data_IF_399025488690
#
_entry.id   IF_399025488690
#
_cell.length_a   1.000
_cell.length_b   1.000
_cell.length_c   1.000
_cell.angle_alpha   90.00
_cell.angle_beta   90.00
_cell.angle_gamma   90.00
#
_symmetry.space_group_name_H-M   'P 1'
#
loop_
_entity.id
_entity.type
_entity.pdbx_description
1 polymer ?
#
# COMPACT_ATOMS: atom_id res chain seq x y z
N UNK A 1 11.62 -19.38 31.77
CA UNK A 1 10.69 -19.65 30.71
C UNK A 1 9.87 -18.06 30.54
N UNK A 2 10.14 -17.33 29.66
CA UNK A 2 9.50 -16.32 29.54
C UNK A 2 8.14 -16.57 27.79
N UNK A 3 6.77 -16.43 27.71
CA UNK A 3 6.05 -16.96 27.18
C UNK A 3 5.47 -15.49 26.34
N UNK A 4 6.40 -14.94 25.67
CA UNK A 4 6.20 -14.24 24.59
C UNK A 4 5.11 -14.39 23.25
N UNK A 5 4.22 -14.86 23.09
CA UNK A 5 3.05 -14.75 22.40
C UNK A 5 2.76 -13.46 22.30
N UNK A 6 3.45 -12.72 21.19
CA UNK A 6 2.96 -11.69 20.07
C UNK A 6 3.72 -12.55 19.01
N UNK A 7 2.79 -12.42 17.94
CA UNK A 7 2.81 -12.87 16.49
C UNK A 7 3.16 -11.65 15.68
N UNK A 8 4.35 -10.92 15.88
CA UNK A 8 4.70 -9.32 15.50
C UNK A 8 4.13 -9.82 14.00
N UNK A 9 3.31 -8.79 13.12
CA UNK A 9 2.86 -9.10 11.94
C UNK A 9 4.28 -9.01 11.01
N UNK A 10 4.53 -9.94 9.53
CA UNK A 10 5.20 -10.34 9.12
C UNK A 10 5.39 -8.58 8.11
N UNK A 11 6.40 -8.77 7.67
CA UNK A 11 6.62 -7.74 6.69
C UNK A 11 5.49 -7.60 5.13
N UNK A 12 4.90 -8.63 4.82
CA UNK A 12 4.02 -8.51 4.02
C UNK A 12 2.75 -8.14 4.80
N UNK A 13 2.39 -8.64 5.71
CA UNK A 13 1.24 -7.74 6.67
C UNK A 13 1.59 -6.54 7.12
N UNK A 14 2.72 -6.14 7.36
CA UNK A 14 3.01 -4.06 7.85
C UNK A 14 3.06 -3.77 6.47
N UNK A 15 3.46 -3.91 5.37
CA UNK A 15 3.43 -3.86 4.08
C UNK A 15 2.04 -3.57 3.40
N UNK A 16 1.07 -4.53 3.52
CA UNK A 16 -0.71 -4.15 3.09
C UNK A 16 -1.14 -3.41 4.37
N UNK A 17 -0.51 -3.40 5.49
CA UNK A 17 -1.51 -2.49 6.45
C UNK A 17 -1.30 -1.02 5.87
N UNK A 18 0.24 -0.66 5.71
CA UNK A 18 0.75 0.78 5.35
C UNK A 18 -0.33 1.37 4.21
N UNK A 19 -0.15 -0.13 3.20
CA UNK A 19 -0.89 0.70 2.30
C UNK A 19 -2.27 1.01 1.85
N UNK A 20 -2.76 0.35 2.71
CA UNK A 20 -4.04 0.38 3.21
C UNK A 20 -4.16 1.98 3.86
N UNK A 21 -3.33 2.47 4.92
CA UNK A 21 -3.30 4.00 5.51
C UNK A 21 -3.16 4.83 4.59
N UNK A 22 -1.99 4.41 3.58
CA UNK A 22 -1.77 5.55 2.80
C UNK A 22 -3.32 5.39 1.53
N UNK A 23 -3.96 4.74 1.33
CA UNK A 23 -5.40 4.72 0.63
C UNK A 23 -6.34 5.28 1.63
N UNK A 24 -6.50 5.13 2.81
CA UNK A 24 -7.68 5.75 3.49
C UNK A 24 -7.06 7.23 3.96
N UNK A 25 -5.87 7.89 3.60
CA UNK A 25 -5.04 9.35 3.72
C UNK A 25 -5.54 9.85 2.43
N UNK A 26 -4.94 9.20 1.24
CA UNK A 26 -5.82 10.17 0.22
C UNK A 26 -6.94 10.00 -0.45
N UNK A 27 -7.71 9.17 -0.36
CA UNK A 27 -9.07 8.74 -0.67
C UNK A 27 -10.02 8.61 -0.04
N UNK A 28 -10.27 9.40 0.95
CA UNK A 28 -10.98 9.39 2.07
C UNK A 28 -10.90 10.95 3.13
N UNK A 29 -12.55 11.51 3.12
CA UNK A 29 -12.27 12.20 4.45
C UNK A 29 -12.70 13.97 3.65
N UNK A 30 -12.14 13.69 2.51
CA UNK A 30 -12.76 15.39 1.80
C UNK A 30 -13.89 15.39 0.95
N UNK A 31 -14.46 16.75 0.47
CA UNK A 31 -15.19 16.67 -0.26
C UNK A 31 -15.47 16.26 -1.55
N UNK A 32 -16.88 15.17 -1.58
CA UNK A 32 -17.19 14.50 -3.01
C UNK A 32 -15.71 12.78 -2.92
N UNK A 33 -15.52 12.35 -1.60
CA UNK A 33 -14.88 11.67 -1.08
C UNK A 33 -15.71 10.34 -0.16
N UNK A 34 -15.74 9.46 -0.20
CA UNK A 34 -15.95 8.24 0.82
C UNK A 34 -15.80 8.88 2.50
N UNK A 35 -16.37 8.87 3.19
CA UNK A 35 -16.05 9.08 4.71
C UNK A 35 -15.13 8.49 4.82
N UNK A 36 -14.22 8.69 5.70
CA UNK A 36 -12.90 8.34 6.90
C UNK A 36 -13.51 6.73 7.39
N UNK A 37 -14.52 7.07 7.77
CA UNK A 37 -14.99 5.70 8.66
C UNK A 37 -15.78 4.85 7.47
N UNK A 38 -16.15 4.92 6.54
CA UNK A 38 -16.40 4.01 5.63
C UNK A 38 -15.41 2.76 5.44
N UNK A 39 -15.67 1.33 5.00
CA UNK A 39 -14.78 0.48 5.01
C UNK A 39 -15.08 -0.16 3.42
N UNK A 40 -13.67 -0.37 3.36
CA UNK A 40 -13.73 -1.07 1.68
C UNK A 40 -14.51 -2.54 1.75
N UNK A 41 -15.04 -2.64 0.89
CA UNK A 41 -15.53 -3.81 0.07
C UNK A 41 -14.98 -5.01 0.37
N UNK A 42 -15.13 -6.08 0.91
CA UNK A 42 -14.39 -7.27 0.80
C UNK A 42 -13.63 -7.92 -0.01
N UNK A 43 -14.71 -7.84 -1.79
CA UNK A 43 -13.42 -7.78 -2.68
C UNK A 43 -12.39 -6.84 -2.93
N UNK A 44 -12.79 -5.57 -2.93
CA UNK A 44 -12.07 -4.41 -2.69
C UNK A 44 -10.62 -4.96 -1.81
N UNK A 45 -11.07 -4.89 -0.80
CA UNK A 45 -9.73 -5.16 0.07
C UNK A 45 -8.93 -6.48 -0.08
N UNK A 46 -9.47 -7.70 -0.94
CA UNK A 46 -9.03 -9.25 -1.24
C UNK A 46 -8.41 -8.74 -2.92
N UNK A 47 -8.85 -7.75 -3.36
CA UNK A 47 -8.18 -7.77 -5.00
C UNK A 47 -7.02 -6.56 -4.04
N UNK A 48 -7.04 -5.87 -3.18
CA UNK A 48 -5.34 -4.47 -3.20
C UNK A 48 -5.02 -5.68 -2.01
N UNK A 49 -5.23 -6.76 -1.54
CA UNK A 49 -4.61 -7.57 -0.63
C UNK A 49 -3.68 -8.70 -1.44
N UNK A 50 -3.93 -8.91 -2.99
CA UNK A 50 -3.40 -9.79 -4.02
C UNK A 50 -2.24 -8.75 -3.97
N UNK A 51 -2.83 -7.59 -4.63
CA UNK A 51 -1.67 -6.56 -5.47
C UNK A 51 -0.39 -6.80 -4.28
N UNK A 52 -0.38 -6.33 -2.81
CA UNK A 52 0.46 -6.48 -1.82
C UNK A 52 1.01 -7.42 -2.07
N UNK A 53 0.51 -8.55 -2.02
CA UNK A 53 1.31 -9.58 -1.94
C UNK A 53 1.91 -10.26 -3.01
N UNK A 54 1.39 -9.65 -4.01
CA UNK A 54 2.13 -10.07 -5.46
C UNK A 54 3.57 -9.17 -5.58
N UNK A 55 3.36 -7.86 -5.27
CA UNK A 55 4.48 -7.03 -5.28
C UNK A 55 5.22 -7.35 -4.31
N UNK A 56 4.65 -7.13 -3.26
CA UNK A 56 6.13 -7.85 -2.14
C UNK A 56 6.41 -9.01 -2.10
N UNK A 57 6.22 -10.06 -3.16
CA UNK A 57 7.01 -11.13 -3.77
C UNK A 57 7.78 -10.83 -4.59
N UNK A 58 7.47 -10.01 -5.49
CA UNK A 58 8.28 -9.72 -7.13
C UNK A 58 9.61 -8.62 -5.90
N UNK A 59 9.23 -7.89 -5.40
CA UNK A 59 10.32 -6.62 -5.17
C UNK A 59 10.81 -6.96 -3.37
N UNK A 60 10.03 -7.10 -2.78
CA UNK A 60 10.76 -6.83 -1.18
C UNK A 60 11.66 -6.91 -0.71
N UNK A 61 12.79 -8.26 -1.50
CA UNK A 61 14.01 -8.13 -0.95
C UNK A 61 14.61 -6.76 -1.48
N UNK A 62 14.16 -6.10 -2.56
CA UNK A 62 14.90 -4.53 -2.97
C UNK A 62 14.80 -3.62 -2.25
N UNK A 63 13.53 -3.93 -1.16
CA UNK A 63 12.65 -2.59 -0.02
C UNK A 63 13.99 -3.53 1.18
N UNK A 64 14.61 -4.79 1.75
CA UNK A 64 15.05 -4.93 2.49
C UNK A 64 16.90 -3.92 1.75
N UNK A 65 17.23 -4.63 0.68
CA UNK A 65 18.57 -4.09 -0.11
C UNK A 65 18.90 -2.43 0.29
N UNK A 66 17.72 -2.44 0.18
CA UNK A 66 17.69 -0.44 0.13
C UNK A 66 17.68 -0.38 1.40
N UNK A 67 17.78 -0.84 2.52
CA UNK A 67 17.81 -0.51 4.14
C UNK A 67 16.34 0.19 4.75
N UNK A 68 15.41 -0.02 4.15
CA UNK A 68 13.78 0.35 3.97
C UNK A 68 13.18 -0.29 4.89
N UNK A 69 12.20 0.62 5.34
CA UNK A 69 11.10 -0.81 6.16
C UNK A 69 9.98 -0.99 5.33
N UNK A 70 9.24 -2.29 5.39
CA UNK A 70 7.96 -2.63 4.80
C UNK A 70 6.88 -1.59 4.81
N UNK A 71 6.77 -1.27 5.60
CA UNK A 71 5.80 0.10 5.95
C UNK A 71 6.14 0.85 5.38
N UNK A 72 6.91 2.25 5.07
CA UNK A 72 7.75 3.28 4.28
C UNK A 72 7.32 2.51 2.84
N UNK A 73 7.24 1.19 2.30
CA UNK A 73 7.33 0.87 1.22
C UNK A 73 5.67 0.92 0.51
N UNK A 74 4.87 -0.25 1.74
CA UNK A 74 3.85 -0.24 1.67
C UNK A 74 2.75 1.86 1.11
N UNK A 75 3.10 2.45 2.16
CA UNK A 75 3.00 4.06 2.02
C UNK A 75 3.34 4.14 0.15
N UNK A 76 4.46 4.06 -0.28
CA UNK A 76 5.47 4.49 -1.62
C UNK A 76 4.71 3.62 -2.51
N UNK A 77 4.31 2.56 -2.26
CA UNK A 77 3.49 1.66 -3.27
C UNK A 77 2.03 1.92 -4.06
N UNK A 78 1.31 2.46 -2.72
CA UNK A 78 -0.05 3.28 -2.97
C UNK A 78 0.60 4.37 -3.65
N UNK A 79 1.03 5.92 -3.44
CA UNK A 79 1.49 6.61 -3.24
C UNK A 79 2.18 6.43 -5.00
N UNK A 80 2.93 5.93 -5.12
CA UNK A 80 3.75 5.72 -6.49
C UNK A 80 2.45 4.59 -7.81
N UNK A 81 1.50 4.25 -7.43
CA UNK A 81 0.44 3.81 -8.12
C UNK A 81 -0.35 4.17 -9.17
N UNK A 82 -1.26 5.12 -7.87
CA UNK A 82 -2.10 6.35 -7.87
C UNK A 82 -1.62 7.88 -8.18
N UNK A 83 -0.14 8.13 -8.30
CA UNK A 83 0.06 9.33 -8.70
C UNK A 83 0.25 10.40 -7.88
N UNK A 84 -0.12 10.29 -6.53
CA UNK A 84 -0.07 11.10 -5.25
C UNK A 84 0.85 11.71 -5.47
N UNK A 85 1.44 12.02 -6.11
CA UNK A 85 2.75 13.59 -6.15
C UNK A 85 3.86 12.96 -5.19
N UNK A 86 4.23 11.87 -4.58
CA UNK A 86 5.04 10.95 -3.78
C UNK A 86 4.95 9.46 -4.06
N UNK A 87 6.09 9.00 -3.59
CA UNK A 87 6.54 7.70 -3.44
C UNK A 87 7.93 7.30 -4.16
N UNK A 88 8.19 6.31 -4.23
CA UNK A 88 9.47 5.74 -4.82
C UNK A 88 10.38 6.32 -5.16
N UNK A 89 10.31 7.26 -6.04
CA UNK A 89 11.06 8.24 -6.75
C UNK A 89 11.02 9.62 -6.15
N UNK A 90 11.23 10.06 -4.96
CA UNK A 90 11.03 10.99 -4.13
C UNK A 90 11.81 11.72 -3.11
N UNK A 91 13.08 10.80 -3.56
CA UNK A 91 14.07 11.11 -2.86
C UNK A 91 15.03 10.10 -1.66
N UNK A 92 13.50 9.46 -0.64
CA UNK A 92 13.86 8.74 0.21
C UNK A 92 14.91 7.41 -0.15
N UNK A 93 14.52 6.80 -1.47
CA UNK A 93 15.06 6.01 -1.38
C UNK A 93 16.21 5.98 -2.38
N UNK A 94 17.21 4.73 -1.91
CA UNK A 94 18.79 4.49 -3.02
C UNK A 94 18.56 4.02 -4.10
N UNK A 95 19.27 4.50 -5.47
CA UNK A 95 19.21 4.18 -6.57
C UNK A 95 20.29 2.37 -6.59
N UNK A 96 19.76 2.04 -7.26
CA UNK A 96 18.96 1.58 -8.37
C UNK A 96 17.49 1.35 -7.69
N UNK A 97 17.54 0.94 -6.68
CA UNK A 97 16.07 0.46 -6.11
C UNK A 97 14.64 1.09 -6.51
N UNK A 98 14.51 2.87 -6.09
CA UNK A 98 13.88 3.75 -6.21
C UNK A 98 13.50 3.65 -7.43
N UNK A 99 14.43 3.50 -9.04
CA UNK A 99 14.06 3.38 -9.90
C UNK A 99 13.13 1.88 -10.78
N UNK A 100 13.63 0.53 -10.21
CA UNK A 100 12.77 -0.47 -10.25
C UNK A 100 11.25 -0.52 -9.41
N UNK A 101 11.47 -0.11 -8.29
CA UNK A 101 10.46 -0.12 -7.16
C UNK A 101 9.18 0.83 -8.14
N UNK A 102 9.77 1.98 -8.10
CA UNK A 102 8.28 2.54 -9.06
C UNK A 102 8.65 2.18 -10.69
N UNK A 103 9.19 1.38 -11.57
CA UNK A 103 8.48 0.65 -12.30
C UNK A 103 7.21 -0.29 -11.98
N UNK A 104 8.06 -1.03 -11.26
CA UNK A 104 7.24 -2.25 -10.21
C UNK A 104 5.54 -1.69 -10.18
N UNK A 105 5.58 -0.53 -9.17
CA UNK A 105 4.61 -0.08 -9.01
C UNK A 105 3.55 0.30 -9.99
N UNK A 106 4.20 1.21 -10.61
CA UNK A 106 3.56 1.51 -11.91
C UNK A 106 2.79 0.41 -12.68
N UNK A 107 3.38 -0.31 -12.95
CA UNK A 107 2.63 -2.06 -13.74
C UNK A 107 1.28 -1.98 -12.87
N UNK A 108 1.14 -1.83 -11.51
CA UNK A 108 -0.54 -2.21 -10.77
C UNK A 108 -0.97 -1.33 -11.21
N UNK A 109 -0.75 -0.43 -12.10
CA UNK A 109 -2.16 0.78 -12.74
C UNK A 109 -2.61 1.14 -11.12
N UNK A 110 -3.45 2.18 -12.03
CA UNK A 110 -4.52 3.32 -11.03
C UNK A 110 -5.90 2.35 -10.06
N UNK A 111 -5.60 2.14 -8.98
CA UNK A 111 -6.92 1.53 -8.18
C UNK A 111 -7.90 2.86 -7.68
N UNK A 112 -8.61 3.10 -8.43
CA UNK A 112 -9.70 4.22 -8.12
C UNK A 112 -10.95 4.07 -7.19
N UNK A 113 -10.87 4.81 -5.91
CA UNK A 113 -11.48 4.47 -5.25
C UNK A 113 -13.37 4.75 -4.89
N UNK A 114 -14.47 4.78 -4.81
CA UNK A 114 -15.65 5.09 -5.29
C UNK A 114 -16.38 4.52 -4.04
N UNK A 115 -17.50 5.07 -3.20
CA UNK A 115 -18.67 4.99 -2.20
C UNK A 115 -19.62 4.25 -3.17
N UNK A 116 -19.86 2.85 -2.91
CA UNK A 116 -20.86 2.31 -3.78
C UNK A 116 -22.44 2.64 -2.74
N UNK A 117 -23.37 2.70 -3.15
CA UNK A 117 -24.82 2.73 -2.48
C UNK A 117 -25.27 1.47 -1.64
N UNK A 118 -24.38 0.85 -1.31
CA UNK A 118 -24.32 -0.12 0.38
C UNK A 118 -23.50 0.51 1.57
N UNK A 119 -22.69 1.46 1.18
CA UNK A 119 -21.74 2.43 1.77
C UNK A 119 -20.46 1.76 2.04
N UNK A 120 -19.91 0.54 0.97
CA UNK A 120 -18.46 0.15 1.06
C UNK A 120 -18.24 0.81 0.25
N UNK A 121 -16.62 0.91 0.58
CA UNK A 121 -15.65 1.62 -0.78
C UNK A 121 -15.55 0.52 -1.50
N UNK A 122 -15.10 0.85 -3.08
CA UNK A 122 -14.87 -0.14 -4.25
C UNK A 122 -14.14 0.66 -5.03
N UNK A 123 -13.55 -0.26 -5.73
CA UNK A 123 -12.36 -0.36 -7.03
C UNK A 123 -12.34 -0.98 -8.11
#
# INVERSE_FOLDING_TARGET
>A
MRWDWWCAMTDLETFAAATMEALYFTDTGEEDQPSRDAILAPETLANLYADCRSFWRLFGCYVEAAEMTPAQAGHDFWLTRNGHGAGFWDGDWPEPYADMLTKGAKCYGEFETYLGDDGFIYA
#
